data_IF_647468814412
#
_entry.id   IF_647468814412
#
_cell.length_a   1.000
_cell.length_b   1.000
_cell.length_c   1.000
_cell.angle_alpha   90.00
_cell.angle_beta   90.00
_cell.angle_gamma   90.00
#
_symmetry.space_group_name_H-M   'P 1'
#
loop_
_entity.id
_entity.type
_entity.pdbx_description
1 polymer ?
#
# COMPACT_ATOMS: atom_id res chain seq x y z
N UNK A 1 -9.65 22.60 -3.73
CA UNK A 1 -9.13 22.18 -4.27
C UNK A 1 -9.23 21.01 -5.41
N UNK A 2 -9.78 20.46 -6.24
CA UNK A 2 -10.15 19.37 -6.69
C UNK A 2 -9.29 19.40 -8.07
N UNK A 3 -8.69 18.46 -8.27
CA UNK A 3 -7.83 18.02 -9.26
C UNK A 3 -7.98 17.31 -10.27
N UNK A 4 -7.07 17.12 -11.47
CA UNK A 4 -7.29 16.96 -12.72
C UNK A 4 -6.13 15.73 -13.40
N UNK A 5 -5.26 14.73 -12.41
CA UNK A 5 -4.72 13.79 -13.16
C UNK A 5 -5.42 12.39 -12.48
N UNK A 6 -6.21 11.92 -13.73
CA UNK A 6 -6.92 10.61 -13.42
C UNK A 6 -6.09 9.12 -12.58
N UNK A 7 -5.64 9.06 -11.85
CA UNK A 7 -5.78 7.77 -11.58
C UNK A 7 -6.27 6.84 -12.62
N UNK A 8 -5.68 5.24 -12.42
CA UNK A 8 -6.64 4.29 -13.31
C UNK A 8 -8.28 4.58 -12.73
N UNK A 9 -9.30 4.58 -13.14
CA UNK A 9 -10.56 4.72 -12.60
C UNK A 9 -11.40 3.35 -11.97
N UNK A 10 -10.33 2.23 -11.23
CA UNK A 10 -10.65 1.68 -10.32
C UNK A 10 -9.93 1.53 -9.12
N UNK A 11 -9.32 3.00 -8.85
CA UNK A 11 -8.42 2.50 -7.77
C UNK A 11 -8.79 4.46 -6.40
N UNK A 12 -9.24 4.00 -5.95
CA UNK A 12 -10.12 5.42 -5.08
C UNK A 12 -8.96 6.33 -4.55
N UNK A 13 -9.24 7.29 -4.84
CA UNK A 13 -7.95 8.42 -4.41
C UNK A 13 -8.10 8.30 -3.07
N UNK A 14 -8.54 7.78 -1.94
CA UNK A 14 -8.20 7.83 -0.22
C UNK A 14 -7.96 6.53 0.10
N UNK A 15 -7.70 5.22 -1.11
CA UNK A 15 -6.75 4.11 -0.58
C UNK A 15 -5.36 4.43 -0.39
N UNK A 16 -4.87 3.38 0.91
CA UNK A 16 -3.54 3.41 0.73
C UNK A 16 -2.59 2.81 -0.11
N UNK A 17 -1.65 3.08 -0.79
CA UNK A 17 -1.11 2.42 -1.56
C UNK A 17 0.57 1.87 -0.36
N UNK A 18 0.76 1.03 -0.60
CA UNK A 18 2.12 0.41 -0.28
C UNK A 18 3.15 0.73 -1.69
N UNK A 19 4.40 1.07 -1.51
CA UNK A 19 5.46 1.18 -2.18
C UNK A 19 6.16 0.32 -1.93
N UNK A 20 7.05 -0.25 -2.49
CA UNK A 20 8.81 -0.57 -2.38
C UNK A 20 9.14 -0.51 -3.09
N UNK A 21 10.54 0.63 -3.14
CA UNK A 21 11.23 1.34 -3.90
C UNK A 21 12.62 0.29 -3.87
N UNK A 22 13.07 0.30 -5.45
CA UNK A 22 14.05 -1.16 -5.86
C UNK A 22 15.36 -0.39 -6.62
N UNK A 23 15.94 -0.44 -6.28
CA UNK A 23 17.64 0.05 -7.27
C UNK A 23 17.25 0.05 -8.65
N UNK A 24 17.38 0.78 -9.65
CA UNK A 24 17.47 0.63 -10.59
C UNK A 24 15.96 -0.04 -11.72
N UNK A 25 15.14 -0.08 -11.37
CA UNK A 25 14.08 -0.72 -11.98
C UNK A 25 13.05 0.21 -10.71
N UNK A 26 11.57 -0.22 -11.70
CA UNK A 26 10.46 0.35 -11.33
C UNK A 26 10.15 0.13 -10.02
N UNK A 27 9.37 0.74 -9.28
CA UNK A 27 8.99 0.73 -7.50
C UNK A 27 7.53 -0.62 -7.81
N UNK A 28 7.69 -1.33 -6.63
CA UNK A 28 6.14 -2.02 -6.49
C UNK A 28 5.20 -1.27 -5.69
N UNK A 29 4.36 -0.87 -6.56
CA UNK A 29 3.20 -0.10 -5.94
C UNK A 29 1.54 -0.78 -6.06
N UNK A 30 1.45 -1.10 -4.53
CA UNK A 30 0.28 -1.90 -4.07
C UNK A 30 -0.76 -1.23 -3.37
N UNK A 31 -2.32 -1.23 -3.94
CA UNK A 31 -2.73 -0.79 -2.62
C UNK A 31 -3.32 -1.90 -1.50
N UNK A 32 -3.43 -1.18 -0.02
CA UNK A 32 -3.36 -1.47 0.97
C UNK A 32 -4.63 -3.08 1.11
N UNK A 33 -5.76 -2.57 0.24
CA UNK A 33 -6.86 -3.44 0.16
C UNK A 33 -6.40 -4.75 -0.25
N UNK A 34 -6.00 -4.23 -1.93
CA UNK A 34 -5.46 -5.89 -2.60
C UNK A 34 -4.45 -7.05 -1.47
N UNK A 35 -3.70 -6.43 -0.64
CA UNK A 35 -3.14 -6.88 0.47
C UNK A 35 -3.78 -7.38 1.75
N UNK A 36 -4.30 -6.89 1.73
CA UNK A 36 -5.80 -7.35 3.21
C UNK A 36 -6.29 -8.09 2.85
N UNK A 37 -6.89 -8.39 1.41
CA UNK A 37 -7.72 -9.18 1.20
C UNK A 37 -7.05 -10.54 0.83
N UNK A 38 -5.65 -10.49 0.46
CA UNK A 38 -5.24 -11.60 0.23
C UNK A 38 -4.46 -12.02 1.32
N UNK A 39 -4.14 -11.20 2.65
CA UNK A 39 -3.28 -11.80 3.70
C UNK A 39 -2.08 -11.64 3.40
N UNK A 40 -1.33 -12.08 2.22
CA UNK A 40 -0.03 -11.89 1.51
C UNK A 40 -0.01 -12.16 0.14
N UNK A 41 0.87 -11.25 -0.41
CA UNK A 41 1.08 -11.03 -2.12
C UNK A 41 2.58 -11.14 -2.25
N UNK A 42 3.26 -11.87 -3.11
CA UNK A 42 4.78 -12.22 -3.50
C UNK A 42 4.76 -11.59 -4.67
N UNK A 43 5.56 -10.46 -4.92
CA UNK A 43 5.50 -9.75 -5.95
C UNK A 43 7.18 -9.44 -6.71
N UNK A 44 7.98 -9.70 -7.29
CA UNK A 44 9.39 -9.86 -7.56
C UNK A 44 10.35 -10.06 -6.71
N UNK A 45 9.64 -11.22 -5.50
CA UNK A 45 10.52 -11.61 -5.03
C UNK A 45 10.27 -10.39 -3.97
N UNK A 46 9.75 -10.34 -3.30
CA UNK A 46 9.12 -9.64 -2.56
C UNK A 46 8.04 -9.44 -1.35
N UNK A 47 7.93 -10.61 -0.97
CA UNK A 47 6.53 -11.24 0.56
C UNK A 47 6.23 -9.75 1.42
N UNK A 48 4.88 -9.32 0.43
CA UNK A 48 3.97 -8.29 1.09
C UNK A 48 2.84 -8.58 2.10
N UNK A 49 3.26 -8.64 3.40
CA UNK A 49 1.81 -9.46 4.75
C UNK A 49 1.15 -7.95 5.24
N UNK A 50 -0.08 -8.19 5.19
CA UNK A 50 -0.88 -7.21 6.34
C UNK A 50 -1.28 -8.21 7.52
N UNK A 51 -1.07 -7.79 8.59
CA UNK A 51 -1.60 -7.81 9.92
C UNK A 51 -2.97 -6.88 10.29
N UNK A 52 -4.06 -7.63 10.51
CA UNK A 52 -5.16 -6.62 11.35
C UNK A 52 -4.38 -5.85 12.51
N UNK A 53 -4.71 -4.31 13.07
CA UNK A 53 -3.98 -3.85 13.70
C UNK A 53 -4.39 -4.87 15.07
N UNK A 54 -3.10 -4.96 15.68
CA UNK A 54 -3.23 -4.89 17.50
C UNK A 54 -4.12 -3.83 17.93
N UNK A 55 -5.06 -4.37 19.04
CA UNK A 55 -5.90 -3.62 19.57
C UNK A 55 -4.64 -3.13 20.16
N UNK A 56 -4.69 -1.35 20.32
CA UNK A 56 -4.81 -0.73 21.42
C UNK A 56 -5.84 -0.71 22.31
N UNK A 57 -5.70 -1.47 23.77
CA UNK A 57 -6.64 -1.48 24.50
C UNK A 57 -7.22 -0.25 24.53
N UNK A 58 -6.86 0.91 24.38
CA UNK A 58 -7.72 1.66 24.90
C UNK A 58 -8.74 2.51 23.73
N UNK A 59 -8.62 2.10 22.86
CA UNK A 59 -9.35 2.56 21.28
C UNK A 59 -10.50 1.95 20.97
N UNK A 60 -11.35 1.59 22.30
CA UNK A 60 -12.62 0.52 21.86
C UNK A 60 -13.68 1.00 21.55
N UNK A 61 -13.88 1.97 21.76
CA UNK A 61 -14.85 3.01 22.01
C UNK A 61 -15.70 3.70 20.12
N UNK A 62 -14.91 3.51 19.03
CA UNK A 62 -14.50 4.55 18.27
C UNK A 62 -14.15 3.92 16.58
N UNK A 63 -13.73 2.44 16.74
CA UNK A 63 -13.64 2.01 15.22
C UNK A 63 -14.78 1.22 15.12
N UNK A 64 -15.49 2.06 14.52
CA UNK A 64 -16.86 1.87 13.22
C UNK A 64 -17.07 2.69 12.28
N UNK A 65 -15.86 3.70 11.86
CA UNK A 65 -16.18 4.39 10.41
C UNK A 65 -14.19 4.23 9.96
N UNK A 66 -13.53 3.62 10.52
CA UNK A 66 -12.12 3.80 9.50
C UNK A 66 -11.84 2.33 9.55
N UNK A 67 -11.34 2.00 8.12
CA UNK A 67 -11.11 0.30 7.80
C UNK A 67 -10.07 0.44 8.41
N UNK A 68 -10.11 -1.00 9.15
CA UNK A 68 -8.92 -1.41 9.97
C UNK A 68 -7.41 -0.65 9.58
N UNK A 69 -6.61 -0.02 9.93
CA UNK A 69 -5.24 0.25 9.75
C UNK A 69 -4.41 -0.32 9.76
N UNK A 70 -4.53 -1.50 9.59
CA UNK A 70 -3.46 -3.03 9.94
C UNK A 70 -1.99 -2.32 9.67
N UNK A 71 -1.18 -3.28 9.90
CA UNK A 71 0.07 -3.19 10.09
C UNK A 71 0.76 -3.57 8.32
N UNK A 72 1.01 -3.43 7.63
CA UNK A 72 1.52 -3.59 6.76
C UNK A 72 3.25 -4.23 7.14
N UNK A 73 3.89 -5.60 6.89
CA UNK A 73 5.65 -5.66 6.42
C UNK A 73 5.53 -6.36 5.12
N UNK A 74 7.21 -5.88 5.00
CA UNK A 74 7.63 -5.90 3.45
C UNK A 74 8.96 -6.68 3.76
N UNK A 75 9.02 -8.19 2.99
CA UNK A 75 10.46 -8.86 3.29
C UNK A 75 10.95 -9.33 1.96
N UNK A 76 12.66 -9.29 1.71
CA UNK A 76 13.05 -9.96 0.22
C UNK A 76 13.03 -11.56 0.46
N UNK A 77 13.65 -11.77 -0.55
CA UNK A 77 13.83 -13.41 -0.79
C UNK A 77 14.59 -14.11 -0.20
N UNK A 78 15.42 -13.29 1.21
CA UNK A 78 16.25 -13.87 1.96
C UNK A 78 15.48 -13.62 3.46
N UNK A 79 14.40 -12.57 3.27
CA UNK A 79 13.34 -12.78 4.36
C UNK A 79 13.93 -11.29 4.90
N UNK A 80 14.66 -10.57 4.73
CA UNK A 80 14.94 -9.27 5.18
C UNK A 80 14.04 -8.11 5.00
N UNK A 81 13.32 -7.52 6.62
CA UNK A 81 12.85 -6.45 6.35
C UNK A 81 13.14 -5.15 5.07
N UNK A 82 12.40 -4.88 4.03
CA UNK A 82 12.57 -3.68 3.24
C UNK A 82 11.90 -2.67 3.63
N UNK A 83 12.51 -1.56 3.12
CA UNK A 83 12.03 -0.06 3.41
C UNK A 83 10.93 0.21 2.40
N UNK A 84 9.77 0.66 3.14
CA UNK A 84 8.47 1.10 1.88
C UNK A 84 8.38 1.87 2.77
N UNK A 85 7.34 2.34 1.82
CA UNK A 85 6.20 4.04 1.90
C UNK A 85 4.69 3.80 2.01
N UNK A 86 4.12 3.93 2.79
CA UNK A 86 2.80 3.66 2.83
C UNK A 86 1.94 5.21 2.86
N UNK A 87 1.17 5.73 1.52
CA UNK A 87 0.16 7.01 1.30
C UNK A 87 -0.54 6.54 0.72
N UNK A 88 -1.62 7.62 0.69
CA UNK A 88 -2.76 8.06 -0.14
C UNK A 88 -2.51 7.58 -1.48
N UNK A 89 -2.99 7.17 -2.21
CA UNK A 89 -2.95 6.79 -3.71
C UNK A 89 -3.35 8.55 -4.58
N UNK A 90 -3.78 9.27 -3.94
CA UNK A 90 -3.91 10.48 -4.53
C UNK A 90 -2.58 11.30 -4.26
N UNK A 91 -2.17 11.05 -3.21
CA UNK A 91 -0.50 11.74 -2.57
C UNK A 91 0.35 10.94 -3.97
N UNK A 92 0.30 9.86 -3.98
CA UNK A 92 1.70 9.22 -4.65
C UNK A 92 1.25 9.62 -6.34
N UNK A 93 0.42 10.05 -6.38
CA UNK A 93 0.02 10.62 -7.85
C UNK A 93 0.33 11.93 -8.17
N UNK A 94 -0.01 12.81 -6.84
CA UNK A 94 0.23 13.90 -7.38
C UNK A 94 1.89 14.26 -7.18
N UNK A 95 3.13 13.37 -6.50
CA UNK A 95 3.99 13.38 -6.62
C UNK A 95 5.11 12.75 -7.26
N UNK A 96 4.35 11.81 -8.28
CA UNK A 96 5.14 10.84 -9.00
C UNK A 96 4.25 11.13 -10.50
N UNK A 97 4.00 12.09 -11.05
CA UNK A 97 3.33 11.74 -12.01
C UNK A 97 3.21 11.25 -13.40
N UNK A 98 4.61 11.01 -13.30
CA UNK A 98 5.40 9.79 -14.44
C UNK A 98 5.23 8.39 -13.83
N UNK A 99 5.12 8.05 -12.47
CA UNK A 99 5.59 6.83 -11.91
C UNK A 99 4.29 5.72 -12.62
N UNK A 100 5.19 4.87 -13.15
CA UNK A 100 4.70 3.40 -13.60
C UNK A 100 3.77 2.78 -12.60
N UNK A 101 2.96 2.33 -12.93
CA UNK A 101 1.74 1.71 -11.80
C UNK A 101 1.90 0.05 -12.08
N UNK A 102 2.97 -0.54 -11.43
CA UNK A 102 2.87 -2.01 -11.81
C UNK A 102 1.76 -2.85 -11.19
N UNK A 103 0.69 -2.66 -11.69
CA UNK A 103 -0.43 -3.66 -11.73
C UNK A 103 -0.24 -4.86 -12.02
N UNK A 104 0.26 -5.54 -11.04
CA UNK A 104 0.47 -7.14 -11.47
C UNK A 104 -0.93 -7.89 -11.89
N UNK A 105 -0.38 -8.54 -12.80
CA UNK A 105 -1.29 -9.53 -13.63
C UNK A 105 -1.88 -10.64 -12.81
#
# INVERSE_FOLDING_TARGET
>A
FLYDGQLPDYINPMERVVIVRRENIDPIIVTMNKISDAGSLTIDNHDISWTAGQNSALDQSDISKGRDVGTVRVRDASGNDVPHDVMFAFAFHAFWPEGEWMLGS
#
